data_IF_036087701268
#
_entry.id   IF_036087701268
#
_cell.length_a   1.000
_cell.length_b   1.000
_cell.length_c   1.000
_cell.angle_alpha   90.00
_cell.angle_beta   90.00
_cell.angle_gamma   90.00
#
_symmetry.space_group_name_H-M   'P 1'
#
loop_
_entity.id
_entity.type
_entity.pdbx_description
1 polymer ?
#
# COMPACT_ATOMS: atom_id res chain seq x y z
N UNK A 1 -49.22 11.18 95.97
CA UNK A 1 -49.43 9.41 94.87
C UNK A 1 -48.42 10.39 93.41
N UNK A 2 -47.47 9.87 93.16
CA UNK A 2 -47.08 10.28 91.98
C UNK A 2 -47.93 9.21 90.59
N UNK A 3 -47.80 10.83 89.39
CA UNK A 3 -48.54 10.17 88.45
C UNK A 3 -47.64 10.36 87.46
N UNK A 4 -46.65 9.62 86.34
CA UNK A 4 -46.68 10.21 85.25
C UNK A 4 -46.95 10.82 84.02
N UNK A 5 -46.77 11.50 83.52
CA UNK A 5 -46.89 11.62 81.97
C UNK A 5 -45.62 12.71 81.32
N UNK A 6 -45.52 12.27 80.19
CA UNK A 6 -45.10 11.40 79.16
C UNK A 6 -44.85 12.85 78.33
N UNK A 7 -43.98 13.59 78.10
CA UNK A 7 -43.63 14.59 76.80
C UNK A 7 -43.88 13.85 75.74
N UNK A 8 -44.47 13.86 74.43
CA UNK A 8 -44.91 13.76 73.10
C UNK A 8 -44.08 15.15 72.39
N UNK A 9 -43.04 14.36 71.92
CA UNK A 9 -42.29 15.19 70.80
C UNK A 9 -43.35 15.39 69.61
N UNK A 10 -43.82 16.59 69.11
CA UNK A 10 -43.79 17.14 67.63
C UNK A 10 -43.00 16.86 66.29
N UNK A 11 -42.81 15.70 66.05
CA UNK A 11 -42.21 16.06 64.30
C UNK A 11 -42.87 16.93 63.47
N UNK A 12 -42.51 18.11 63.08
CA UNK A 12 -43.05 18.66 62.15
C UNK A 12 -42.30 18.05 60.28
N UNK A 13 -42.70 16.96 60.20
CA UNK A 13 -42.62 16.72 58.44
C UNK A 13 -42.88 17.42 57.28
N UNK A 14 -42.19 18.49 56.91
CA UNK A 14 -41.96 18.59 55.82
C UNK A 14 -42.33 18.21 54.51
N UNK A 15 -43.26 18.62 54.01
CA UNK A 15 -43.68 18.15 53.08
C UNK A 15 -43.18 18.86 51.53
N UNK A 16 -42.26 18.07 50.77
CA UNK A 16 -41.64 18.32 49.63
C UNK A 16 -42.21 17.77 48.65
N UNK A 17 -43.33 18.43 48.39
CA UNK A 17 -43.68 18.61 46.92
C UNK A 17 -42.42 17.93 45.59
N UNK A 18 -42.21 17.08 45.24
CA UNK A 18 -41.64 16.34 44.45
C UNK A 18 -42.42 15.72 43.10
N UNK A 19 -42.57 17.03 42.33
CA UNK A 19 -43.36 17.04 40.89
C UNK A 19 -41.98 15.84 39.93
N UNK A 20 -43.05 14.95 39.93
CA UNK A 20 -41.73 14.03 39.25
C UNK A 20 -40.98 14.82 37.17
N UNK A 21 -40.27 14.90 37.52
CA UNK A 21 -39.64 15.19 36.86
C UNK A 21 -40.20 14.32 35.42
N UNK A 22 -40.59 15.38 34.65
CA UNK A 22 -40.85 14.14 33.06
C UNK A 22 -39.64 13.55 32.33
N UNK A 23 -39.54 12.26 32.14
CA UNK A 23 -38.79 11.81 32.14
C UNK A 23 -37.88 12.13 30.32
N UNK A 24 -36.80 12.60 31.01
CA UNK A 24 -35.83 12.80 29.49
C UNK A 24 -35.68 11.69 28.71
N UNK A 25 -36.45 12.06 27.77
CA UNK A 25 -36.14 10.47 26.63
C UNK A 25 -34.97 10.96 25.88
N UNK A 26 -33.65 10.05 26.59
CA UNK A 26 -32.41 9.89 26.28
C UNK A 26 -32.07 10.06 24.97
N UNK A 27 -32.57 10.32 23.81
CA UNK A 27 -31.95 10.08 22.58
C UNK A 27 -30.64 9.82 22.23
N UNK A 28 -30.91 8.42 21.84
CA UNK A 28 -29.46 7.57 21.93
C UNK A 28 -28.62 8.79 21.30
N UNK A 29 -27.27 8.07 21.50
CA UNK A 29 -26.36 9.20 20.97
C UNK A 29 -26.42 8.97 19.61
N UNK A 30 -26.36 9.45 18.45
CA UNK A 30 -25.82 9.38 17.03
C UNK A 30 -25.10 7.85 17.05
N UNK A 31 -25.23 7.15 16.30
CA UNK A 31 -24.13 6.25 16.03
C UNK A 31 -23.22 6.92 15.53
N UNK A 32 -21.47 6.59 15.75
CA UNK A 32 -20.54 6.64 15.94
C UNK A 32 -20.55 7.05 14.29
N UNK A 33 -20.71 8.39 13.83
CA UNK A 33 -20.13 8.67 12.48
C UNK A 33 -18.87 7.83 12.14
N UNK A 34 -18.93 6.32 11.50
CA UNK A 34 -17.59 6.01 11.11
C UNK A 34 -17.23 6.69 9.71
N UNK A 35 -16.57 7.95 9.96
CA UNK A 35 -15.53 8.41 8.61
C UNK A 35 -14.76 7.37 8.42
N UNK A 36 -14.45 7.96 6.94
CA UNK A 36 -13.11 6.92 6.76
C UNK A 36 -11.71 7.36 7.61
N UNK A 37 -11.78 6.32 8.66
CA UNK A 37 -10.74 5.95 9.50
C UNK A 37 -9.16 6.09 9.49
N UNK A 38 -8.88 7.67 8.65
CA UNK A 38 -7.36 8.42 8.81
C UNK A 38 -6.57 7.81 8.28
N UNK A 39 -6.54 6.32 7.47
CA UNK A 39 -6.05 5.45 6.84
C UNK A 39 -6.24 5.68 5.32
N UNK A 40 -7.38 5.61 5.17
CA UNK A 40 -8.50 5.97 4.25
C UNK A 40 -8.46 7.59 3.65
N UNK A 41 -8.43 8.40 4.86
CA UNK A 41 -7.79 9.64 4.12
C UNK A 41 -6.65 9.68 3.48
N UNK A 42 -5.36 9.28 4.17
CA UNK A 42 -4.28 9.69 3.84
C UNK A 42 -4.32 8.84 2.44
N UNK A 43 -4.38 7.31 2.15
CA UNK A 43 -3.96 6.98 0.88
C UNK A 43 -5.01 7.94 -0.26
N UNK A 44 -6.05 8.56 0.37
CA UNK A 44 -6.82 9.08 -0.87
C UNK A 44 -6.43 10.30 -0.89
N UNK A 45 -5.57 11.17 -0.28
CA UNK A 45 -5.05 12.47 -0.30
C UNK A 45 -4.27 12.82 -1.58
N UNK A 46 -3.09 11.58 -1.73
CA UNK A 46 -2.12 11.35 -2.55
C UNK A 46 -2.98 10.48 -3.73
N UNK A 47 -3.10 9.63 -3.58
CA UNK A 47 -4.32 9.09 -5.10
C UNK A 47 -5.08 11.04 -5.72
N UNK A 48 -5.44 11.53 -4.98
CA UNK A 48 -6.21 12.45 -5.66
C UNK A 48 -5.65 13.37 -6.44
N UNK A 49 -4.10 13.71 -5.91
CA UNK A 49 -3.63 14.68 -7.08
C UNK A 49 -3.30 13.45 -8.06
N UNK A 50 -3.02 12.49 -8.08
CA UNK A 50 -2.79 11.32 -9.33
C UNK A 50 -3.25 11.70 -10.10
N UNK A 51 -4.96 10.85 -9.65
CA UNK A 51 -6.36 10.78 -10.18
C UNK A 51 -6.49 12.66 -11.28
N UNK A 52 -6.06 13.55 -10.72
CA UNK A 52 -6.51 15.23 -11.04
C UNK A 52 -5.46 14.85 -12.15
N UNK A 53 -3.96 14.92 -12.08
CA UNK A 53 -3.06 14.94 -13.03
C UNK A 53 -3.13 13.86 -14.40
N UNK A 54 -3.73 13.07 -14.01
CA UNK A 54 -3.62 11.79 -15.27
C UNK A 54 -5.14 11.35 -15.40
N UNK A 55 -6.27 12.09 -15.45
CA UNK A 55 -7.68 11.53 -15.45
C UNK A 55 -7.81 10.94 -16.62
N UNK A 56 -6.96 10.09 -17.49
CA UNK A 56 -7.02 9.37 -18.87
C UNK A 56 -6.91 7.92 -18.56
N UNK A 57 -6.22 7.67 -17.15
CA UNK A 57 -5.40 7.01 -17.39
C UNK A 57 -6.21 5.99 -16.28
N UNK A 58 -6.84 6.92 -15.25
CA UNK A 58 -7.52 6.23 -14.05
C UNK A 58 -8.17 7.02 -13.34
N UNK A 59 -9.49 6.59 -13.09
CA UNK A 59 -10.79 7.13 -12.10
C UNK A 59 -11.17 6.66 -10.62
N UNK A 60 -11.46 7.04 -9.92
CA UNK A 60 -12.25 6.40 -8.72
C UNK A 60 -13.73 6.16 -8.47
N UNK A 61 -14.40 5.11 -8.83
CA UNK A 61 -15.57 4.90 -7.99
C UNK A 61 -16.02 4.07 -7.40
N UNK A 62 -16.45 5.05 -5.69
CA UNK A 62 -16.57 4.55 -4.43
C UNK A 62 -15.18 3.73 -4.41
N UNK A 63 -15.67 2.08 -4.05
CA UNK A 63 -14.44 1.33 -3.65
C UNK A 63 -13.44 0.87 -4.78
N UNK A 64 -13.69 1.07 -6.21
CA UNK A 64 -13.54 1.06 -6.69
C UNK A 64 -12.15 1.78 -7.80
N UNK A 65 -10.92 1.67 -8.28
CA UNK A 65 -10.25 1.93 -9.04
C UNK A 65 -10.12 1.72 -10.41
N UNK A 66 -10.73 2.50 -11.46
CA UNK A 66 -10.47 1.80 -12.40
C UNK A 66 -9.65 2.42 -13.40
N UNK A 67 -8.68 1.89 -14.29
CA UNK A 67 -7.34 1.97 -15.23
C UNK A 67 -8.09 2.28 -16.61
N UNK A 68 -7.75 2.74 -17.19
CA UNK A 68 -7.57 3.19 -18.55
C UNK A 68 -7.01 3.36 -19.53
N UNK A 69 -6.91 2.66 -20.87
CA UNK A 69 -5.71 2.94 -22.38
C UNK A 69 -6.48 3.20 -23.38
N UNK A 70 -5.84 4.46 -24.13
CA UNK A 70 -6.77 4.83 -25.28
C UNK A 70 -8.49 4.90 -25.00
N UNK A 71 -8.96 5.07 -24.27
CA UNK A 71 -10.28 5.45 -23.61
C UNK A 71 -10.95 3.98 -23.33
N UNK A 72 -10.23 3.32 -23.13
CA UNK A 72 -10.87 1.69 -22.82
C UNK A 72 -10.74 1.42 -21.38
N UNK A 73 -11.27 1.03 -20.51
CA UNK A 73 -10.90 0.38 -18.98
C UNK A 73 -10.72 -0.86 -19.29
N UNK A 74 -9.29 -1.06 -18.90
CA UNK A 74 -7.94 -2.47 -18.84
C UNK A 74 -8.56 -3.13 -17.70
N UNK A 75 -9.00 -2.49 -16.45
CA UNK A 75 -8.64 -3.36 -15.34
C UNK A 75 -9.37 -2.35 -14.56
N UNK A 76 -10.07 -3.09 -13.37
CA UNK A 76 -10.67 -2.87 -11.88
C UNK A 76 -10.20 -3.66 -11.18
N UNK A 77 -10.21 -2.22 -10.28
CA UNK A 77 -9.25 -2.73 -9.02
C UNK A 77 -10.79 -2.71 -7.75
N UNK A 78 -11.17 -3.54 -6.77
CA UNK A 78 -12.03 -3.07 -6.10
C UNK A 78 -11.08 -3.66 -4.87
N UNK A 79 -11.26 -2.60 -3.47
CA UNK A 79 -10.76 -2.22 -2.18
C UNK A 79 -11.83 -2.94 -1.33
N UNK A 80 -11.41 -3.74 -0.55
CA UNK A 80 -12.38 -4.73 0.36
C UNK A 80 -12.01 -3.36 1.81
N UNK A 81 -13.13 -3.05 2.14
CA UNK A 81 -12.77 -1.84 3.05
C UNK A 81 -13.39 -2.27 4.65
N UNK A 82 -13.67 -3.63 4.82
CA UNK A 82 -14.62 -4.28 6.20
C UNK A 82 -14.06 -3.90 7.44
N UNK A 83 -12.61 -3.54 7.46
CA UNK A 83 -11.77 -2.99 8.89
C UNK A 83 -10.22 -2.52 8.19
N UNK A 84 -9.81 -1.92 8.80
CA UNK A 84 -8.43 -1.58 9.19
C UNK A 84 -7.60 -2.47 8.24
N UNK A 85 -6.68 -2.45 7.60
CA UNK A 85 -5.85 -3.67 7.02
C UNK A 85 -4.89 -4.55 7.96
N UNK A 86 -4.60 -3.87 9.65
CA UNK A 86 -4.25 -4.36 10.12
C UNK A 86 -4.39 -5.61 10.31
N UNK A 87 -3.38 -7.02 10.17
CA UNK A 87 -3.40 -8.30 10.49
C UNK A 87 -4.20 -9.29 9.70
N UNK A 88 -4.93 -8.41 8.76
CA UNK A 88 -5.67 -9.47 7.81
C UNK A 88 -4.91 -9.69 6.30
N UNK A 89 -4.48 -10.47 5.95
CA UNK A 89 -4.06 -10.95 4.22
C UNK A 89 -4.74 -11.09 3.61
N UNK A 90 -6.00 -10.91 3.63
CA UNK A 90 -7.32 -10.72 2.82
C UNK A 90 -7.81 -9.66 2.38
N UNK A 91 -7.00 -8.51 2.99
CA UNK A 91 -7.41 -6.90 3.10
C UNK A 91 -6.38 -6.30 1.77
N UNK A 92 -7.46 -5.56 0.85
CA UNK A 92 -6.67 -4.50 -0.12
C UNK A 92 -7.12 -3.79 -0.65
N UNK A 93 -6.06 -2.49 0.15
CA UNK A 93 -6.76 -1.50 -0.47
C UNK A 93 -6.00 -0.52 -1.99
N UNK A 94 -6.60 -0.23 -2.51
CA UNK A 94 -5.87 -0.22 -4.26
C UNK A 94 -6.17 1.74 -4.52
N UNK A 95 -4.91 2.12 -4.23
CA UNK A 95 -4.38 3.64 -4.78
C UNK A 95 -3.57 3.53 -6.42
N UNK A 96 -4.10 4.94 -7.03
CA UNK A 96 -3.29 4.78 -8.08
C UNK A 96 -2.39 5.90 -7.87
N UNK A 97 -1.39 5.34 -7.85
CA UNK A 97 -0.01 6.34 -7.90
C UNK A 97 1.05 7.24 -8.85
N UNK A 98 -0.07 6.85 -10.02
CA UNK A 98 0.18 7.60 -11.23
C UNK A 98 0.66 6.80 -12.20
N UNK A 99 1.57 7.39 -12.82
CA UNK A 99 2.54 6.82 -14.24
C UNK A 99 3.99 6.94 -14.57
N UNK A 100 4.88 5.98 -14.70
CA UNK A 100 5.90 5.81 -15.04
C UNK A 100 5.92 5.53 -16.64
N UNK A 101 6.96 6.36 -17.13
CA UNK A 101 7.00 6.27 -18.46
C UNK A 101 7.71 5.62 -19.18
N UNK A 102 7.66 5.33 -19.72
CA UNK A 102 8.26 4.02 -20.66
C UNK A 102 8.85 4.29 -22.19
N UNK A 103 9.18 3.47 -22.48
CA UNK A 103 9.86 3.69 -24.39
C UNK A 103 8.47 3.57 -25.20
N UNK A 104 7.52 2.39 -24.88
CA UNK A 104 6.75 2.23 -25.33
C UNK A 104 5.16 3.17 -25.28
N UNK A 105 5.51 3.91 -24.15
CA UNK A 105 4.62 4.65 -23.37
C UNK A 105 4.07 4.86 -22.08
N UNK A 106 3.48 5.57 -20.97
CA UNK A 106 3.05 5.71 -20.11
C UNK A 106 2.54 4.00 -19.69
N UNK A 107 3.02 3.64 -18.30
CA UNK A 107 2.49 2.56 -17.91
C UNK A 107 1.72 3.03 -16.54
N UNK A 108 0.51 2.41 -15.91
CA UNK A 108 -0.12 3.01 -14.83
C UNK A 108 0.89 2.00 -13.58
N UNK A 109 0.85 3.00 -12.73
CA UNK A 109 1.27 2.47 -11.57
C UNK A 109 0.24 2.35 -10.19
N UNK A 110 -0.07 1.45 -9.32
CA UNK A 110 -0.91 1.19 -8.50
C UNK A 110 0.15 0.83 -7.20
N UNK A 111 -0.43 1.69 -6.37
CA UNK A 111 -0.54 0.61 -5.00
C UNK A 111 -1.27 0.33 -4.36
N UNK A 112 -0.61 -1.38 -3.66
CA UNK A 112 -1.63 -2.10 -2.66
C UNK A 112 -1.00 -1.85 -1.41
N UNK A 113 -1.95 -1.34 -0.44
CA UNK A 113 -1.78 -1.71 0.69
C UNK A 113 -2.78 -3.25 1.37
N UNK A 114 -2.13 -3.76 1.68
CA UNK A 114 -2.51 -5.53 2.33
C UNK A 114 -2.08 -5.43 3.56
N UNK A 115 -2.91 -5.99 4.93
CA UNK A 115 -2.21 -5.86 6.09
C UNK A 115 -0.83 -6.32 6.86
N UNK A 116 0.20 -6.26 5.68
CA UNK A 116 1.10 -7.06 6.03
C UNK A 116 2.21 -6.66 5.23
N UNK A 117 1.68 -5.68 4.62
CA UNK A 117 3.13 -5.09 3.71
C UNK A 117 2.18 -4.19 2.31
N UNK A 118 3.27 -3.02 1.59
CA UNK A 118 2.80 -2.73 0.67
C UNK A 118 3.73 -3.17 -0.71
N UNK A 119 2.85 -2.56 -1.79
CA UNK A 119 3.21 -3.56 -2.76
C UNK A 119 3.23 -2.45 -4.07
N UNK A 120 4.21 -2.46 -4.85
CA UNK A 120 3.74 -1.52 -6.31
C UNK A 120 3.31 -2.58 -7.72
N UNK A 121 2.01 -2.21 -8.35
CA UNK A 121 1.73 -3.21 -9.63
C UNK A 121 1.36 -2.14 -10.75
N UNK A 122 2.55 -2.54 -12.20
CA UNK A 122 2.44 -1.75 -12.85
C UNK A 122 1.46 -2.64 -13.78
N UNK A 123 0.44 -1.85 -14.56
CA UNK A 123 -0.36 -2.16 -15.49
C UNK A 123 0.17 -1.52 -16.87
N UNK A 124 0.14 -3.18 -17.74
CA UNK A 124 0.71 -2.39 -19.43
C UNK A 124 -1.35 -1.94 -19.63
N UNK A 125 -0.63 -1.81 -21.36
CA UNK A 125 -1.94 -1.08 -22.22
C UNK A 125 -2.74 -2.78 -22.17
N UNK A 126 -2.16 -3.79 -21.99
CA UNK A 126 -3.34 -5.07 -21.92
C UNK A 126 -4.13 -5.66 -21.02
N UNK A 127 -3.79 -5.23 -20.01
CA UNK A 127 -4.36 -4.78 -18.36
C UNK A 127 -3.12 -6.15 -17.63
N UNK A 128 -2.11 -6.46 -18.51
CA UNK A 128 -1.47 -7.24 -17.55
C UNK A 128 -0.47 -6.65 -16.72
N UNK A 129 -0.64 -7.43 -15.42
CA UNK A 129 0.33 -6.66 -13.73
C UNK A 129 1.54 -6.93 -14.03
N UNK A 130 2.50 -6.68 -12.79
CA UNK A 130 3.70 -6.83 -12.51
C UNK A 130 4.40 -6.16 -11.64
N UNK A 131 4.09 -7.16 -10.88
CA UNK A 131 4.45 -6.66 -9.08
C UNK A 131 5.84 -6.48 -9.06
N UNK A 132 5.68 -5.38 -8.08
CA UNK A 132 7.34 -4.96 -7.42
C UNK A 132 6.92 -4.85 -5.93
N UNK A 133 8.51 -4.80 -5.26
CA UNK A 133 8.61 -4.86 -3.90
C UNK A 133 9.01 -3.36 -3.74
N UNK A 134 8.37 -2.42 -4.18
CA UNK A 134 8.42 -0.82 -3.98
C UNK A 134 8.50 -0.01 -4.82
N UNK A 135 8.33 0.90 -4.93
CA UNK A 135 8.49 2.21 -5.52
C UNK A 135 8.73 2.38 -7.04
N UNK A 136 8.30 2.32 -8.11
CA UNK A 136 8.87 2.09 -9.31
C UNK A 136 9.42 3.19 -9.96
N UNK A 137 11.10 2.67 -10.18
CA UNK A 137 12.28 4.28 -10.80
C UNK A 137 12.11 3.43 -12.40
N UNK A 138 12.01 4.65 -13.41
CA UNK A 138 12.24 3.92 -15.19
C UNK A 138 13.55 4.20 -15.33
N UNK A 139 14.36 3.69 -15.83
CA UNK A 139 15.83 4.36 -16.62
C UNK A 139 15.17 5.27 -17.93
N UNK A 140 16.35 5.97 -17.66
CA UNK A 140 16.40 6.85 -18.91
C UNK A 140 16.39 6.32 -20.19
N UNK A 141 15.17 6.63 -21.05
CA UNK A 141 14.71 6.10 -22.38
C UNK A 141 14.10 5.00 -21.78
N UNK A 142 13.39 4.63 -20.81
CA UNK A 142 12.25 3.80 -20.55
C UNK A 142 12.23 2.38 -20.50
N UNK A 143 13.38 1.56 -21.16
CA UNK A 143 13.60 0.04 -20.49
C UNK A 143 13.72 -0.75 -19.48
N UNK A 144 13.97 -0.42 -18.58
CA UNK A 144 14.50 -0.87 -17.29
C UNK A 144 13.60 -0.07 -16.35
N UNK A 145 13.10 -0.87 -15.61
CA UNK A 145 11.92 -0.11 -14.47
C UNK A 145 13.22 -0.68 -13.23
N UNK A 146 13.53 -0.34 -12.34
CA UNK A 146 14.24 -0.28 -10.64
C UNK A 146 12.61 -0.16 -9.69
N UNK A 147 12.87 -1.13 -8.52
CA UNK A 147 12.10 -0.95 -7.40
C UNK A 147 13.06 -1.87 -6.16
N UNK A 148 12.94 -1.29 -4.96
CA UNK A 148 13.41 -2.09 -4.34
C UNK A 148 12.58 -1.28 -2.61
N UNK A 149 12.97 -2.10 -1.89
CA UNK A 149 12.38 -2.17 -0.40
C UNK A 149 13.39 -2.41 0.17
N UNK A 150 13.64 -1.25 1.48
CA UNK A 150 14.51 -1.43 2.52
C UNK A 150 14.28 -2.36 3.19
N UNK A 151 15.17 -2.66 4.15
CA UNK A 151 15.06 -4.12 4.99
C UNK A 151 13.76 -3.71 7.01
N UNK A 152 12.92 -4.33 6.71
CA UNK A 152 11.94 -3.55 7.94
C UNK A 152 11.77 -4.94 9.00
N UNK A 153 11.21 -4.52 9.92
CA UNK A 153 10.51 -6.10 10.44
C UNK A 153 9.68 -6.60 9.85
N UNK A 154 9.17 -6.63 8.80
CA UNK A 154 7.90 -7.07 8.03
C UNK A 154 8.52 -7.55 6.41
N UNK A 155 9.70 -7.45 6.18
CA UNK A 155 10.17 -7.52 4.91
C UNK A 155 11.71 -7.68 5.15
N UNK A 156 12.41 -8.97 4.33
CA UNK A 156 13.74 -9.30 4.42
C UNK A 156 14.64 -8.09 3.21
N UNK A 157 13.80 -6.95 2.44
CA UNK A 157 14.13 -5.68 1.95
C UNK A 157 15.17 -6.67 0.45
N UNK A 158 15.22 -5.70 -0.58
CA UNK A 158 14.82 -6.43 -1.83
C UNK A 158 15.04 -5.45 -2.47
N UNK A 159 16.12 -5.52 -3.91
CA UNK A 159 16.27 -4.89 -5.27
C UNK A 159 16.37 -5.49 -6.23
N UNK A 160 15.28 -5.47 -6.91
CA UNK A 160 14.71 -5.47 -8.14
C UNK A 160 15.28 -4.64 -10.19
N UNK A 161 15.71 -5.31 -10.76
CA UNK A 161 15.95 -4.93 -12.32
C UNK A 161 14.71 -5.27 -12.82
N UNK A 162 13.84 -4.85 -13.74
CA UNK A 162 13.25 -5.54 -14.86
C UNK A 162 13.15 -4.82 -16.32
N UNK A 163 13.82 -5.63 -17.42
CA UNK A 163 13.84 -5.24 -18.50
C UNK A 163 12.66 -5.17 -18.89
N UNK A 164 12.01 -4.11 -19.44
CA UNK A 164 9.93 -3.83 -19.25
C UNK A 164 10.29 -4.32 -20.66
N UNK A 165 11.09 -4.63 -22.09
CA UNK A 165 10.79 -4.50 -23.51
C UNK A 165 11.20 -6.37 -23.45
N UNK A 166 11.86 -6.92 -22.61
CA UNK A 166 12.18 -8.83 -22.81
C UNK A 166 10.50 -9.08 -22.68
N UNK A 167 10.53 -10.14 -23.82
CA UNK A 167 9.21 -10.62 -23.97
C UNK A 167 9.38 -12.43 -23.49
N UNK A 168 9.28 -13.26 -22.56
CA UNK A 168 8.92 -12.41 -21.22
C UNK A 168 9.81 -11.43 -20.68
N UNK A 169 9.00 -10.68 -19.73
CA UNK A 169 9.47 -9.40 -18.98
C UNK A 169 11.15 -10.29 -18.10
N UNK A 170 12.09 -9.84 -18.21
CA UNK A 170 13.15 -10.61 -17.95
C UNK A 170 13.78 -9.73 -15.87
N UNK A 171 13.58 -9.98 -14.99
CA UNK A 171 13.60 -9.77 -13.71
C UNK A 171 14.92 -10.30 -13.12
N UNK A 172 16.39 -9.36 -13.02
CA UNK A 172 17.17 -9.77 -11.54
C UNK A 172 16.71 -9.13 -10.46
N UNK A 173 17.03 -9.81 -9.27
CA UNK A 173 16.86 -9.67 -8.04
C UNK A 173 18.42 -10.01 -7.36
N UNK A 174 18.29 -8.91 -6.22
CA UNK A 174 19.25 -9.10 -4.91
C UNK A 174 18.39 -8.87 -3.86
N UNK A 175 19.16 -10.12 -3.16
CA UNK A 175 18.39 -9.87 -1.58
C UNK A 175 19.17 -9.05 -0.95
N UNK A 176 19.50 -7.82 -0.96
CA UNK A 176 20.52 -6.35 -0.51
C UNK A 176 19.24 -5.97 -0.72
N UNK A 177 19.37 -5.12 0.69
CA UNK A 177 18.57 -4.25 1.95
C UNK A 177 18.50 -2.65 0.23
N UNK A 178 18.01 -2.87 -0.79
CA UNK A 178 18.27 -1.79 -1.42
C UNK A 178 17.55 -0.97 -1.89
N UNK A 179 17.41 0.34 -2.01
CA UNK A 179 15.91 0.96 -2.82
C UNK A 179 16.85 2.03 -3.76
N UNK A 180 15.69 1.80 -4.94
CA UNK A 180 16.28 3.03 -6.21
C UNK A 180 16.29 4.52 -5.71
N UNK A 181 17.33 4.83 -6.09
CA UNK A 181 17.52 6.73 -5.65
C UNK A 181 17.85 7.63 -6.42
N UNK A 182 18.44 7.07 -7.61
CA UNK A 182 18.28 7.69 -9.04
C UNK A 182 18.95 6.78 -9.88
N UNK A 183 18.65 7.09 -11.64
CA UNK A 183 19.15 6.77 -12.52
C UNK A 183 20.53 7.81 -12.97
N UNK A 184 21.90 7.64 -13.04
CA UNK A 184 22.44 8.24 -13.54
C UNK A 184 22.39 8.28 -15.19
N UNK A 185 22.52 7.05 -15.55
CA UNK A 185 21.85 7.30 -17.04
C UNK A 185 21.53 5.35 -17.35
N UNK A 186 20.96 5.46 -17.88
CA UNK A 186 20.12 4.18 -18.91
C UNK A 186 20.49 2.74 -18.15
N UNK A 187 21.76 2.49 -17.96
CA UNK A 187 22.48 1.41 -17.58
C UNK A 187 23.73 1.92 -16.43
N UNK A 188 23.25 2.74 -15.18
CA UNK A 188 23.88 2.81 -14.23
C UNK A 188 22.67 3.18 -13.06
N UNK A 189 22.62 2.66 -12.20
CA UNK A 189 21.39 3.18 -11.13
C UNK A 189 22.13 3.04 -9.91
N UNK A 190 22.23 4.62 -9.30
CA UNK A 190 22.33 4.90 -8.04
C UNK A 190 21.44 4.02 -6.97
N UNK A 191 21.70 3.70 -5.80
CA UNK A 191 20.98 2.91 -4.83
C UNK A 191 21.16 3.56 -3.49
N UNK A 192 20.51 3.06 -2.46
CA UNK A 192 20.64 3.62 -1.16
C UNK A 192 20.61 2.25 -0.08
N UNK A 193 21.67 1.46 0.82
CA UNK A 193 21.61 0.41 1.01
C UNK A 193 21.57 0.33 2.45
N UNK A 194 20.94 -0.23 3.64
CA UNK A 194 21.77 -0.67 4.28
C UNK A 194 21.80 -2.27 5.09
N UNK A 195 22.18 -2.05 6.27
CA UNK A 195 23.39 -3.79 6.52
C UNK A 195 22.45 -4.43 7.77
N UNK A 196 21.56 -3.79 8.43
CA UNK A 196 20.85 -4.74 9.65
C UNK A 196 19.48 -3.52 9.30
N UNK A 197 18.82 -4.86 8.89
CA UNK A 197 16.89 -4.95 9.14
C UNK A 197 16.34 -4.39 9.86
N UNK A 198 16.82 -3.64 10.82
CA UNK A 198 16.90 -2.44 12.20
C UNK A 198 16.83 -1.57 11.93
N UNK A 199 17.85 -0.90 10.69
CA UNK A 199 18.01 0.47 10.58
C UNK A 199 19.19 1.30 12.17
N UNK A 200 19.86 0.09 12.30
CA UNK A 200 21.01 0.21 13.35
C UNK A 200 22.62 0.87 12.95
N UNK A 201 22.72 0.44 11.48
CA UNK A 201 23.26 0.75 10.37
C UNK A 201 23.06 2.34 9.71
N UNK A 202 24.04 3.44 9.34
CA UNK A 202 23.57 4.64 8.81
C UNK A 202 23.56 3.22 7.82
N UNK A 203 22.62 4.15 6.62
CA UNK A 203 22.58 4.18 4.96
C UNK A 203 23.73 4.03 4.65
N UNK A 204 24.17 3.09 3.45
CA UNK A 204 25.29 3.72 2.46
C UNK A 204 24.80 3.22 1.14
N UNK A 205 25.60 4.08 -0.07
CA UNK A 205 25.28 4.00 -1.19
C UNK A 205 26.44 2.76 -2.09
N UNK A 206 24.97 2.29 -3.07
CA UNK A 206 25.73 1.21 -3.93
C UNK A 206 25.45 1.91 -5.40
N UNK A 207 26.03 1.13 -6.11
CA UNK A 207 25.63 1.52 -7.46
C UNK A 207 25.41 0.53 -8.13
N UNK A 208 24.19 0.12 -8.88
CA UNK A 208 23.96 -1.05 -9.92
C UNK A 208 24.39 -0.72 -11.58
N UNK A 209 24.97 -1.47 -11.66
CA UNK A 209 25.50 -1.19 -13.60
C UNK A 209 25.62 -2.51 -13.97
N UNK A 210 25.02 -2.17 -15.58
CA UNK A 210 24.72 -3.31 -16.04
C UNK A 210 25.98 -3.26 -16.94
N UNK A 211 26.72 -4.69 -16.76
CA UNK A 211 28.11 -4.51 -17.65
C UNK A 211 27.80 -5.81 -18.65
N UNK A 212 28.12 -5.12 -19.82
CA UNK A 212 27.60 -6.62 -21.20
C UNK A 212 26.49 -6.84 -20.89
N UNK A 213 25.46 -7.98 -20.21
CA UNK A 213 23.82 -7.76 -20.32
C UNK A 213 23.95 -8.77 -18.51
N UNK A 214 24.48 -8.08 -17.65
CA UNK A 214 24.29 -8.53 -16.27
C UNK A 214 24.49 -7.23 -15.79
N UNK A 215 23.43 -7.17 -14.79
CA UNK A 215 23.69 -6.33 -13.64
C UNK A 215 24.15 -6.81 -12.73
N UNK A 216 25.53 -5.70 -12.20
CA UNK A 216 26.53 -6.00 -10.91
C UNK A 216 26.18 -5.29 -9.87
N UNK A 217 25.95 -5.16 -8.77
CA UNK A 217 25.85 -4.09 -7.66
C UNK A 217 27.42 -3.80 -7.29
N UNK A 218 27.86 -2.56 -7.18
CA UNK A 218 29.01 -2.20 -6.58
C UNK A 218 28.91 -1.09 -5.72
N UNK A 219 29.59 -1.54 -4.43
CA UNK A 219 29.97 -0.40 -3.55
C UNK A 219 30.85 -0.92 -2.77
N UNK A 220 31.01 0.31 -1.74
CA UNK A 220 32.59 0.35 -0.81
C UNK A 220 32.46 -0.84 1.02
N UNK A 221 31.03 -1.16 0.23
CA UNK A 221 30.48 -2.02 1.50
C UNK A 221 29.60 -3.57 0.95
N UNK A 222 30.05 -4.75 1.14
CA UNK A 222 29.67 -6.04 0.86
C UNK A 222 27.87 -5.84 0.63
N UNK A 223 27.62 -6.24 -0.45
CA UNK A 223 26.25 -6.52 -1.07
C UNK A 223 25.92 -7.98 -1.86
N UNK A 224 25.55 -8.12 -2.13
CA UNK A 224 24.61 -9.23 -2.86
C UNK A 224 24.55 -9.34 -4.01
N UNK A 225 25.39 -10.04 -5.04
CA UNK A 225 24.99 -9.89 -6.22
C UNK A 225 23.53 -10.12 -6.60
N UNK A 226 23.33 -9.91 -7.98
CA UNK A 226 22.10 -9.95 -8.75
C UNK A 226 21.74 -11.00 -9.38
N UNK A 227 20.80 -11.61 -9.35
CA UNK A 227 20.39 -13.20 -9.66
C UNK A 227 19.33 -13.42 -10.71
N UNK A 228 19.31 -13.48 -11.67
CA UNK A 228 18.05 -13.76 -12.60
C UNK A 228 16.85 -14.34 -11.49
N UNK A 229 15.77 -13.80 -11.96
CA UNK A 229 14.68 -14.60 -11.14
C UNK A 229 14.08 -15.79 -12.45
N UNK A 230 13.81 -16.48 -12.09
CA UNK A 230 13.56 -17.84 -12.96
C UNK A 230 12.07 -17.60 -13.30
N UNK A 231 11.43 -17.92 -14.63
CA UNK A 231 10.43 -17.82 -15.36
C UNK A 231 9.34 -18.80 -14.21
N UNK A 232 8.19 -17.86 -13.65
CA UNK A 232 7.45 -18.62 -12.58
C UNK A 232 6.92 -19.99 -13.31
N UNK A 233 6.94 -20.68 -13.21
CA UNK A 233 6.21 -22.22 -12.79
C UNK A 233 4.80 -22.37 -13.59
N UNK A 234 3.94 -23.28 -14.16
CA UNK A 234 2.35 -22.92 -13.99
C UNK A 234 2.23 -23.13 -12.92
N UNK A 235 2.58 -23.82 -12.22
CA UNK A 235 2.22 -23.99 -10.49
C UNK A 235 2.19 -22.84 -10.22
N UNK A 236 3.15 -22.54 -9.81
CA UNK A 236 3.52 -20.83 -9.33
C UNK A 236 3.05 -20.12 -9.22
N UNK A 237 2.53 -19.84 -10.88
CA UNK A 237 1.65 -18.63 -11.10
C UNK A 237 0.11 -19.29 -10.86
N UNK A 238 0.04 -20.41 -10.97
CA UNK A 238 -1.77 -20.62 -10.62
C UNK A 238 -1.85 -20.38 -8.56
N UNK A 239 -0.79 -20.72 -7.91
CA UNK A 239 -0.76 -20.26 -6.65
C UNK A 239 -0.81 -19.11 -6.30
N UNK A 240 0.48 -18.30 -6.87
CA UNK A 240 -0.03 -16.39 -7.27
C UNK A 240 -1.17 -15.87 -7.42
N UNK A 241 -1.78 -16.75 -8.33
CA UNK A 241 -3.66 -16.16 -8.31
C UNK A 241 -4.38 -16.65 -7.44
N UNK A 242 -4.30 -17.67 -6.50
CA UNK A 242 -4.90 -18.24 -5.82
C UNK A 242 -4.97 -17.81 -4.32
N UNK A 243 -3.86 -17.04 -3.68
CA UNK A 243 -3.83 -16.55 -2.18
C UNK A 243 -3.61 -15.07 -2.09
N UNK A 244 -2.76 -14.19 -3.21
CA UNK A 244 -2.57 -12.87 -3.20
C UNK A 244 -2.92 -11.85 -4.09
N UNK A 245 -2.33 -12.47 -5.26
CA UNK A 245 -2.01 -11.55 -6.51
C UNK A 245 -3.33 -10.76 -7.25
N UNK A 246 -4.63 -11.61 -6.79
CA UNK A 246 -5.77 -11.27 -8.33
C UNK A 246 -7.05 -10.70 -7.45
N UNK A 247 -6.73 -10.59 -5.98
CA UNK A 247 -7.44 -10.22 -4.59
C UNK A 247 -8.41 -9.17 -5.19
N UNK A 248 -9.39 -8.42 -5.52
CA UNK A 248 -10.08 -7.55 -6.00
C UNK A 248 -9.49 -6.81 -7.59
N UNK A 249 -8.77 -7.89 -8.25
CA UNK A 249 -8.74 -7.56 -9.44
C UNK A 249 -9.09 -8.55 -10.58
N UNK A 250 -10.28 -7.40 -11.53
CA UNK A 250 -11.03 -7.98 -12.37
C UNK A 250 -10.54 -6.62 -13.82
N UNK A 251 -10.12 -7.99 -14.50
CA UNK A 251 -9.51 -7.73 -15.97
C UNK A 251 -10.32 -7.51 -17.14
N UNK A 252 -10.46 -6.54 -17.87
CA UNK A 252 -11.38 -5.85 -18.86
C UNK A 252 -10.71 -5.98 -20.45
N UNK A 253 -12.06 -6.35 -21.24
CA UNK A 253 -11.81 -7.25 -22.15
C UNK A 253 -10.76 -5.95 -23.46
#
# INVERSE_FOLDING_TARGET
MKRLWVLGLLATVAACSTKPVPPVTVQPPPPPQSGPKAVEARLYDDEAAALKAYPKFARREGDKLVLSYDGRDIVRLTSTPESACEGWETCSLWSFAGLIQLKDGPVAVVYREHGEGDNYILFDRSGKSQWLAGAPMASPGGRYIASGIMASPLSDGLIEIVDWHASPRAIVDSDSWCEPVAWRDALRLKLRCNRDGENQAPAFEAEAVLTGNAWQLTSAQPVLPFKPRPPQTAQERAESHTWEKDVGIERLP
#
